data_IF_628843950707
#
_entry.id   IF_628843950707
#
_cell.length_a   1.000
_cell.length_b   1.000
_cell.length_c   1.000
_cell.angle_alpha   90.00
_cell.angle_beta   90.00
_cell.angle_gamma   90.00
#
_symmetry.space_group_name_H-M   'P 1'
#
loop_
_entity.id
_entity.type
_entity.pdbx_description
1 polymer ?
#
# COMPACT_ATOMS: atom_id res chain seq x y z
N UNK A 1 -3.13 24.28 5.82
CA UNK A 1 -3.11 22.53 5.78
C UNK A 1 -3.77 21.90 4.34
N UNK A 2 -5.24 22.36 4.27
CA UNK A 2 -5.98 21.39 3.21
C UNK A 2 -4.81 21.68 1.85
N UNK A 3 -4.72 23.08 1.50
CA UNK A 3 -3.89 23.21 0.14
C UNK A 3 -2.52 22.58 0.28
N UNK A 4 -2.14 22.86 1.14
CA UNK A 4 -0.51 22.04 1.38
C UNK A 4 -0.22 20.51 1.37
N UNK A 5 -1.45 19.83 1.43
CA UNK A 5 -1.69 18.48 1.59
C UNK A 5 -1.37 18.37 0.10
N UNK A 6 -2.72 18.44 -0.25
CA UNK A 6 -2.53 18.76 -2.29
C UNK A 6 -1.69 18.97 -2.70
N UNK A 7 -0.81 20.16 -2.39
CA UNK A 7 0.29 20.11 -3.18
C UNK A 7 1.36 19.44 -3.19
N UNK A 8 1.56 18.62 -1.76
CA UNK A 8 2.60 17.91 -1.35
C UNK A 8 2.52 16.48 -2.13
N UNK A 9 0.60 16.01 -2.15
CA UNK A 9 0.54 14.88 -2.84
C UNK A 9 0.41 14.98 -4.55
N UNK A 10 0.47 16.36 -5.08
CA UNK A 10 0.99 16.25 -6.84
C UNK A 10 2.47 16.27 -6.40
N UNK A 11 2.67 16.90 -5.70
CA UNK A 11 4.57 16.59 -5.83
C UNK A 11 4.82 15.17 -5.89
N UNK A 12 4.77 14.58 -4.65
CA UNK A 12 4.66 12.75 -4.71
C UNK A 12 4.32 12.59 -6.14
N UNK A 13 3.50 12.60 -6.55
CA UNK A 13 2.37 12.29 -7.95
C UNK A 13 3.68 12.46 -9.37
N UNK A 14 4.14 13.41 -9.46
CA UNK A 14 4.79 14.19 -10.05
C UNK A 14 6.23 13.34 -10.19
N UNK A 15 6.93 13.29 -8.92
CA UNK A 15 8.02 12.51 -8.84
C UNK A 15 8.16 11.18 -8.90
N UNK A 16 6.89 10.39 -8.36
CA UNK A 16 6.69 9.09 -9.03
C UNK A 16 6.71 8.99 -10.36
N UNK A 17 6.10 9.89 -11.19
CA UNK A 17 5.53 9.64 -12.49
C UNK A 17 7.62 9.58 -13.49
N UNK A 18 8.17 10.84 -12.74
CA UNK A 18 9.66 11.11 -13.14
C UNK A 18 10.52 9.86 -13.23
N UNK A 19 10.54 9.55 -11.83
CA UNK A 19 11.71 7.98 -11.28
C UNK A 19 10.85 6.79 -12.43
N UNK A 20 9.65 6.64 -12.38
CA UNK A 20 9.15 5.54 -13.32
C UNK A 20 9.49 5.93 -14.76
N UNK A 21 9.12 7.19 -15.07
CA UNK A 21 10.02 7.61 -16.91
C UNK A 21 11.26 7.06 -17.00
N UNK A 22 12.26 7.95 -16.01
CA UNK A 22 13.40 7.39 -15.74
C UNK A 22 13.97 5.63 -15.66
N UNK A 23 13.04 4.70 -15.10
CA UNK A 23 12.91 3.28 -15.43
C UNK A 23 12.57 2.93 -16.94
N UNK A 24 12.30 3.40 -17.29
CA UNK A 24 11.07 3.09 -18.47
C UNK A 24 12.61 3.27 -19.91
N UNK A 25 12.90 4.56 -19.93
CA UNK A 25 14.23 4.79 -20.43
C UNK A 25 15.47 3.63 -20.71
N UNK A 26 15.51 3.46 -19.24
CA UNK A 26 17.22 2.64 -18.76
C UNK A 26 16.26 1.32 -19.47
N UNK A 27 15.21 0.98 -19.07
CA UNK A 27 14.66 -0.54 -19.50
C UNK A 27 14.47 -0.72 -21.47
N UNK A 28 14.82 0.87 -22.04
CA UNK A 28 14.46 0.89 -23.01
C UNK A 28 16.11 0.43 -24.24
N UNK A 29 17.23 0.54 -23.51
CA UNK A 29 18.85 0.26 -23.54
C UNK A 29 19.04 -0.27 -23.00
N UNK A 30 18.58 -1.92 -22.80
CA UNK A 30 18.73 -2.38 -22.14
C UNK A 30 18.71 -4.10 -23.05
N UNK A 31 19.43 -4.30 -23.61
CA UNK A 31 18.97 -6.33 -24.00
C UNK A 31 18.17 -7.11 -22.90
N UNK A 32 17.99 -7.92 -23.95
CA UNK A 32 16.65 -9.06 -23.34
C UNK A 32 17.11 -9.65 -22.10
N UNK A 33 18.63 -10.53 -21.44
CA UNK A 33 18.78 -10.83 -20.33
C UNK A 33 19.14 -9.88 -19.72
N UNK A 34 19.20 -8.87 -19.35
CA UNK A 34 20.00 -7.68 -18.49
C UNK A 34 18.81 -7.14 -18.50
N UNK A 35 17.90 -6.74 -19.27
CA UNK A 35 16.36 -6.11 -18.82
C UNK A 35 15.68 -6.80 -18.03
N UNK A 36 15.46 -8.36 -18.33
CA UNK A 36 14.94 -9.23 -17.41
C UNK A 36 15.87 -9.09 -16.18
N UNK A 37 16.79 -9.49 -16.20
CA UNK A 37 17.71 -8.83 -14.82
C UNK A 37 17.40 -7.61 -13.94
N UNK A 38 17.15 -6.25 -14.77
CA UNK A 38 16.85 -5.26 -14.57
C UNK A 38 15.26 -5.23 -14.13
N UNK A 39 14.48 -5.66 -14.44
CA UNK A 39 13.15 -6.30 -13.92
C UNK A 39 12.73 -6.80 -12.73
N UNK A 40 13.60 -7.78 -12.46
CA UNK A 40 13.83 -8.46 -11.44
C UNK A 40 14.32 -7.66 -10.61
N UNK A 41 15.29 -6.81 -10.64
CA UNK A 41 15.97 -5.99 -9.42
C UNK A 41 14.63 -5.07 -8.97
N UNK A 42 14.00 -4.22 -9.78
CA UNK A 42 13.03 -3.15 -9.83
C UNK A 42 11.78 -3.87 -9.25
N UNK A 43 10.98 -5.07 -9.49
CA UNK A 43 10.18 -5.37 -8.84
C UNK A 43 10.13 -5.82 -7.60
N UNK A 44 11.56 -5.62 -6.81
CA UNK A 44 11.96 -6.07 -6.08
C UNK A 44 12.72 -5.18 -4.78
N UNK A 45 12.26 -4.19 -5.52
CA UNK A 45 12.86 -2.60 -5.12
C UNK A 45 12.16 -2.28 -3.87
N UNK A 46 12.25 -1.65 -2.72
CA UNK A 46 11.47 -1.16 -1.96
C UNK A 46 10.68 -0.25 -2.11
N UNK A 47 10.69 0.48 -3.24
CA UNK A 47 9.91 1.80 -4.04
C UNK A 47 8.78 0.81 -4.63
N UNK A 48 8.62 -0.68 -4.86
CA UNK A 48 7.75 -1.36 -5.69
C UNK A 48 7.13 -2.24 -4.63
N UNK A 49 8.31 -2.29 -3.16
CA UNK A 49 7.11 -2.78 -2.19
C UNK A 49 6.34 -2.10 -1.57
N UNK A 50 4.92 -1.73 -2.11
CA UNK A 50 4.30 -1.49 -1.65
C UNK A 50 3.54 -2.29 -0.97
N UNK A 51 3.63 -1.89 0.73
CA UNK A 51 3.02 -2.92 1.64
C UNK A 51 3.37 -3.52 2.01
N UNK A 52 3.48 -4.18 3.31
CA UNK A 52 4.28 -4.85 4.04
C UNK A 52 2.66 -6.45 3.59
N UNK A 53 3.24 -7.15 3.00
CA UNK A 53 1.87 -8.43 2.77
C UNK A 53 1.47 -9.27 3.95
N UNK A 54 0.08 -8.65 4.10
CA UNK A 54 -0.38 -9.31 5.21
C UNK A 54 -1.18 -10.67 4.91
N UNK A 55 -1.55 -10.48 3.94
CA UNK A 55 -2.45 -12.15 2.96
C UNK A 55 -1.73 -12.21 1.86
N UNK A 56 -2.67 -13.54 1.45
CA UNK A 56 -2.79 -13.83 -0.28
C UNK A 56 -3.92 -13.42 -1.23
N UNK A 57 -5.01 -12.50 0.10
CA UNK A 57 -6.04 -11.85 -0.74
C UNK A 57 -5.79 -10.88 -0.89
N UNK A 58 -5.56 -10.33 -2.27
CA UNK A 58 -5.34 -8.89 -3.11
C UNK A 58 -6.13 -7.90 -2.44
N UNK A 59 -7.31 -8.10 -2.18
CA UNK A 59 -8.42 -6.94 -1.43
C UNK A 59 -8.06 -6.83 -0.32
N UNK A 60 -8.17 -7.94 0.53
CA UNK A 60 -7.81 -7.79 2.00
C UNK A 60 -6.02 -7.13 2.04
N UNK A 61 -5.34 -7.36 1.48
CA UNK A 61 -3.54 -7.37 1.33
C UNK A 61 -3.82 -5.52 1.62
N UNK A 62 -4.32 -4.73 0.42
CA UNK A 62 -4.72 -3.40 -0.19
C UNK A 62 -5.22 -2.82 1.46
N UNK A 63 -6.62 -3.17 1.92
CA UNK A 63 -7.04 -2.78 3.48
C UNK A 63 -6.26 -2.74 4.40
N UNK A 64 -5.61 -3.77 4.43
CA UNK A 64 -4.55 -3.56 5.46
C UNK A 64 -3.70 -2.67 5.52
N UNK A 65 -3.05 -2.73 4.47
CA UNK A 65 -1.77 -2.02 4.04
C UNK A 65 -2.37 -0.62 4.46
N UNK A 66 -3.14 -0.23 3.72
CA UNK A 66 -3.48 0.86 4.25
C UNK A 66 -4.09 1.64 5.48
N UNK A 67 -4.79 0.89 6.03
CA UNK A 67 -5.01 0.93 7.44
C UNK A 67 -3.99 0.76 8.69
N UNK A 68 -3.17 0.31 7.96
CA UNK A 68 -1.69 -0.22 9.42
C UNK A 68 -0.97 1.39 8.80
N UNK A 69 -0.58 1.94 7.78
CA UNK A 69 -0.11 3.13 7.16
C UNK A 69 -0.66 4.40 8.28
N UNK A 70 -2.25 4.23 8.78
CA UNK A 70 -3.15 5.32 8.99
C UNK A 70 -2.95 5.17 10.96
N UNK A 71 -2.65 3.45 11.28
CA UNK A 71 -2.65 3.47 12.56
C UNK A 71 -1.06 3.89 13.55
N UNK A 72 -0.17 3.59 12.40
CA UNK A 72 0.89 4.16 12.45
C UNK A 72 1.50 5.53 12.71
N UNK A 73 0.32 6.45 12.11
CA UNK A 73 0.68 8.41 12.21
C UNK A 73 -0.22 8.18 13.42
N UNK A 74 -1.15 7.21 13.67
CA UNK A 74 -2.10 7.84 15.13
C UNK A 74 -1.25 7.07 15.99
N UNK A 75 0.01 6.74 16.18
CA UNK A 75 0.78 5.90 16.74
C UNK A 75 0.16 4.92 17.91
N UNK A 76 -0.92 3.98 17.22
CA UNK A 76 -1.43 2.59 17.17
C UNK A 76 -1.09 1.52 16.93
N UNK A 77 -0.58 0.62 18.18
CA UNK A 77 0.37 -0.63 18.30
C UNK A 77 -0.58 -1.47 16.65
N UNK A 78 -0.57 -2.00 15.88
CA UNK A 78 -1.52 -2.92 15.49
C UNK A 78 -0.68 -4.36 15.21
N UNK A 79 -1.20 -4.87 15.36
CA UNK A 79 -0.56 -6.96 15.03
C UNK A 79 -1.57 -7.09 14.13
N UNK A 80 -1.48 -7.72 12.97
CA UNK A 80 -1.86 -8.21 12.12
C UNK A 80 -1.83 -9.75 11.79
N UNK A 81 -2.54 -10.93 12.57
CA UNK A 81 -2.30 -12.00 11.87
C UNK A 81 -3.96 -12.77 10.94
N UNK A 82 -3.97 -12.71 9.62
CA UNK A 82 -4.17 -12.88 8.60
C UNK A 82 -3.67 -14.02 8.07
N UNK A 83 -5.63 -15.36 7.69
CA UNK A 83 -4.89 -16.56 6.91
C UNK A 83 -6.31 -16.79 6.02
N UNK A 84 -6.10 -16.01 4.64
CA UNK A 84 -7.00 -15.92 3.73
C UNK A 84 -6.50 -16.87 2.33
N UNK A 85 -7.27 -17.51 1.86
CA UNK A 85 -7.40 -18.04 0.30
C UNK A 85 -6.59 -17.03 -0.56
N UNK A 86 -6.17 -17.04 -1.60
CA UNK A 86 -5.96 -15.88 -2.89
C UNK A 86 -7.43 -15.24 -3.03
N UNK A 87 -8.52 -16.89 -3.39
CA UNK A 87 -9.33 -16.51 -4.26
C UNK A 87 -10.26 -16.58 -3.15
N UNK A 88 -11.73 -16.16 -2.35
CA UNK A 88 -12.81 -16.30 -1.71
C UNK A 88 -13.98 -16.29 -3.03
N UNK A 89 -15.11 -16.55 -2.41
CA UNK A 89 -16.78 -17.19 -3.02
C UNK A 89 -17.35 -15.54 -2.90
N UNK A 90 -16.45 -14.42 -2.26
CA UNK A 90 -17.38 -13.41 -1.86
C UNK A 90 -16.80 -12.14 -2.78
N UNK A 91 -17.16 -11.48 -3.21
CA UNK A 91 -17.44 -9.95 -4.05
C UNK A 91 -16.11 -9.42 -3.46
N UNK A 92 -15.46 -9.01 -4.28
CA UNK A 92 -14.28 -7.85 -4.06
C UNK A 92 -14.88 -6.71 -2.80
N UNK A 93 -15.90 -6.07 -3.56
CA UNK A 93 -16.45 -4.58 -2.73
C UNK A 93 -16.95 -5.25 -1.30
N UNK A 94 -17.77 -6.60 -1.05
CA UNK A 94 -17.74 -6.81 0.23
C UNK A 94 -16.69 -7.15 1.38
N UNK A 95 -15.72 -7.33 0.54
CA UNK A 95 -14.82 -8.01 1.83
C UNK A 95 -13.94 -6.70 1.92
N UNK A 96 -13.65 -5.46 0.67
CA UNK A 96 -13.02 -4.33 0.92
C UNK A 96 -14.22 -3.83 2.24
N UNK A 97 -15.68 -3.55 2.09
CA UNK A 97 -16.56 -3.24 2.81
C UNK A 97 -16.09 -3.49 4.34
N UNK A 98 -16.26 -4.81 4.47
CA UNK A 98 -16.00 -5.59 5.67
C UNK A 98 -14.89 -5.25 6.44
N UNK A 99 -13.68 -5.36 6.32
CA UNK A 99 -12.58 -4.95 6.69
C UNK A 99 -11.52 -3.96 6.70
N UNK A 100 -12.55 -2.99 5.54
CA UNK A 100 -12.21 -1.02 5.89
C UNK A 100 -13.07 -0.76 7.30
N UNK A 101 -14.78 -0.97 7.31
CA UNK A 101 -15.52 -0.63 8.21
C UNK A 101 -14.80 -1.26 9.74
N UNK A 102 -14.36 -2.16 9.17
CA UNK A 102 -14.02 -3.15 11.35
C UNK A 102 -12.66 -2.31 11.88
N UNK A 103 -11.71 -2.02 10.30
CA UNK A 103 -10.61 -1.60 11.02
C UNK A 103 -10.93 -0.03 11.23
N UNK A 104 -12.02 0.52 10.81
CA UNK A 104 -12.02 1.80 10.94
C UNK A 104 -12.37 2.38 12.27
N UNK A 105 -13.50 1.29 12.57
CA UNK A 105 -14.44 1.28 14.21
C UNK A 105 -12.64 1.17 15.06
N UNK A 106 -12.19 0.09 14.50
CA UNK A 106 -11.13 0.25 15.46
C UNK A 106 -9.88 1.36 16.29
N UNK A 107 -9.48 1.47 14.92
CA UNK A 107 -8.99 2.80 14.99
C UNK A 107 -9.87 4.13 15.44
N UNK A 108 -11.02 4.67 15.14
CA UNK A 108 -11.46 5.49 16.18
C UNK A 108 -11.86 4.80 17.54
N UNK A 109 -11.84 3.74 17.63
CA UNK A 109 -12.30 3.50 19.26
C UNK A 109 -10.53 3.70 20.22
N UNK A 110 -9.70 3.22 19.57
CA UNK A 110 -8.14 3.60 19.85
C UNK A 110 -8.08 5.00 19.92
N UNK A 111 -7.94 5.92 19.24
CA UNK A 111 -8.17 7.34 19.46
C UNK A 111 -8.95 7.91 20.57
N UNK A 112 -10.47 7.32 20.86
CA UNK A 112 -10.97 8.08 21.70
C UNK A 112 -10.08 7.61 22.99
N UNK A 113 -9.59 6.54 23.57
CA UNK A 113 -8.76 5.79 24.55
C UNK A 113 -7.35 7.45 25.05
N UNK A 114 -6.89 7.41 23.40
CA UNK A 114 -5.55 8.31 23.55
C UNK A 114 -6.03 9.75 24.22
N UNK A 115 -7.09 9.97 23.76
CA UNK A 115 -7.38 11.49 24.76
C UNK A 115 -8.30 11.63 25.90
N UNK A 116 -8.05 10.64 26.84
CA UNK A 116 -7.61 10.94 28.03
C UNK A 116 -6.67 11.02 28.86
#
# INVERSE_FOLDING_TARGET
MYYQNLEEQQFQVRRLCHDMANHLQAMSALKAPELREYLGQLIKSPAMECSQRFCENNVVNAVLAAKQQIMEQKEITADFFVVLPADLSVEAVDLCAVFANSLDNSIEACEKLSAE
#
